data_IF_844902907348
#
_entry.id   IF_844902907348
#
_cell.length_a   1.000
_cell.length_b   1.000
_cell.length_c   1.000
_cell.angle_alpha   90.00
_cell.angle_beta   90.00
_cell.angle_gamma   90.00
#
_symmetry.space_group_name_H-M   'P 1'
#
loop_
_entity.id
_entity.type
_entity.pdbx_description
1 polymer ?
#
# COMPACT_ATOMS: atom_id res chain seq x y z
N UNK A 1 4.00 47.98 -27.16
CA UNK A 1 3.59 46.93 -27.83
C UNK A 1 5.07 45.90 -28.05
N UNK A 2 4.60 44.86 -26.73
CA UNK A 2 5.29 43.60 -26.29
C UNK A 2 4.46 42.60 -27.01
N UNK A 3 5.02 41.62 -27.66
CA UNK A 3 5.09 40.55 -28.26
C UNK A 3 4.66 39.55 -27.40
N UNK A 4 3.55 39.02 -27.05
CA UNK A 4 3.66 37.94 -25.99
C UNK A 4 3.93 36.50 -27.79
N UNK A 5 5.12 35.60 -27.06
CA UNK A 5 4.80 34.96 -28.38
C UNK A 5 4.99 33.75 -27.53
N UNK A 6 3.64 32.97 -28.09
CA UNK A 6 3.38 31.48 -28.09
C UNK A 6 4.07 31.11 -28.46
N UNK A 7 5.34 30.11 -27.20
CA UNK A 7 5.93 29.24 -27.91
C UNK A 7 5.24 27.97 -28.38
N UNK A 8 5.17 27.72 -29.69
CA UNK A 8 4.86 26.53 -30.73
C UNK A 8 5.57 25.42 -30.14
N UNK A 9 4.98 24.36 -29.96
CA UNK A 9 5.47 23.28 -29.35
C UNK A 9 5.89 22.43 -31.03
N UNK A 10 7.46 22.45 -31.22
CA UNK A 10 7.89 21.44 -32.23
C UNK A 10 8.14 20.32 -32.27
N UNK A 11 7.11 19.27 -32.99
CA UNK A 11 7.32 18.10 -32.97
C UNK A 11 8.39 17.10 -32.48
N UNK A 12 9.47 17.85 -33.19
CA UNK A 12 10.74 17.35 -33.14
C UNK A 12 11.48 17.40 -31.77
N UNK A 13 11.55 18.37 -31.17
CA UNK A 13 12.00 18.19 -30.05
C UNK A 13 10.98 17.72 -28.97
N UNK A 14 9.71 17.49 -29.17
CA UNK A 14 9.29 16.41 -28.26
C UNK A 14 9.27 15.28 -28.05
N UNK A 15 9.86 14.39 -29.15
CA UNK A 15 9.88 13.75 -29.68
C UNK A 15 11.41 13.16 -29.43
N UNK A 16 12.46 14.52 -29.52
CA UNK A 16 14.08 14.26 -28.79
C UNK A 16 13.61 13.40 -27.42
N UNK A 17 12.81 14.46 -26.84
CA UNK A 17 12.89 14.80 -25.33
C UNK A 17 12.48 13.05 -24.86
N UNK A 18 11.02 12.90 -25.91
CA UNK A 18 10.96 11.03 -25.71
C UNK A 18 12.39 10.01 -26.20
N UNK A 19 13.50 10.66 -26.56
CA UNK A 19 14.24 9.48 -27.19
C UNK A 19 14.93 9.68 -26.01
N UNK A 20 15.47 10.69 -25.21
CA UNK A 20 16.28 11.11 -24.15
C UNK A 20 15.44 10.52 -22.89
N UNK A 21 14.40 10.44 -22.69
CA UNK A 21 13.75 9.64 -21.36
C UNK A 21 13.87 8.46 -21.59
N UNK A 22 13.68 7.75 -22.46
CA UNK A 22 13.37 6.49 -23.18
C UNK A 22 15.04 6.12 -23.11
N UNK A 23 16.38 6.64 -23.18
CA UNK A 23 17.98 6.44 -22.75
C UNK A 23 18.32 6.61 -21.40
N UNK A 24 17.59 7.27 -20.67
CA UNK A 24 17.42 7.87 -18.91
C UNK A 24 16.73 6.45 -18.61
N UNK A 25 15.91 6.19 -18.60
CA UNK A 25 14.74 5.56 -18.16
C UNK A 25 15.52 3.27 -18.22
N UNK A 26 16.08 3.60 -19.79
CA UNK A 26 16.81 2.36 -20.08
C UNK A 26 18.03 1.92 -19.35
N UNK A 27 19.13 3.42 -18.84
CA UNK A 27 20.26 3.18 -18.30
C UNK A 27 19.99 3.02 -16.53
N UNK A 28 18.59 3.51 -16.24
CA UNK A 28 18.62 3.27 -15.05
C UNK A 28 18.30 1.95 -14.62
N UNK A 29 17.29 1.24 -15.60
CA UNK A 29 16.84 -0.39 -15.35
C UNK A 29 18.32 -1.51 -15.69
N UNK A 30 19.00 -0.84 -16.93
CA UNK A 30 20.01 -1.87 -16.76
C UNK A 30 21.09 -1.74 -16.27
N UNK A 31 21.72 -0.94 -15.93
CA UNK A 31 22.76 -0.62 -14.64
C UNK A 31 22.74 -0.84 -12.97
N UNK A 32 23.53 -1.73 -12.66
CA UNK A 32 23.11 -1.92 -11.04
C UNK A 32 23.99 -0.93 -10.06
N UNK A 33 24.29 -0.01 -11.00
CA UNK A 33 25.03 1.20 -10.36
C UNK A 33 23.88 2.43 -10.05
N UNK A 34 23.31 2.76 -9.15
CA UNK A 34 22.22 3.55 -9.54
C UNK A 34 22.61 4.94 -9.04
N UNK A 35 22.80 5.90 -9.83
CA UNK A 35 23.50 6.94 -9.79
C UNK A 35 22.09 8.21 -10.01
N UNK A 36 22.46 9.37 -8.71
CA UNK A 36 21.55 9.92 -8.60
C UNK A 36 21.07 11.00 -9.44
N UNK A 37 22.10 11.29 -9.85
CA UNK A 37 22.27 12.25 -11.25
C UNK A 37 21.52 12.03 -12.48
N UNK A 38 21.30 10.42 -12.85
CA UNK A 38 20.70 9.46 -14.12
C UNK A 38 19.29 10.11 -13.88
N UNK A 39 18.58 9.80 -12.56
CA UNK A 39 17.43 10.29 -11.89
C UNK A 39 16.94 11.35 -11.93
N UNK A 40 17.67 12.75 -11.09
CA UNK A 40 17.32 13.52 -11.33
C UNK A 40 16.93 14.43 -13.24
N UNK A 41 18.02 13.90 -13.61
CA UNK A 41 18.05 14.34 -15.59
C UNK A 41 16.51 13.63 -15.75
N UNK A 42 16.19 12.54 -15.26
CA UNK A 42 14.82 11.95 -16.39
C UNK A 42 13.81 12.53 -15.31
N UNK A 43 13.88 12.79 -14.34
CA UNK A 43 12.89 14.19 -13.52
C UNK A 43 13.13 15.03 -14.64
N UNK A 44 13.96 15.77 -14.81
CA UNK A 44 13.74 17.08 -15.58
C UNK A 44 13.57 16.88 -17.11
N UNK A 45 13.41 15.79 -17.62
CA UNK A 45 13.40 15.72 -18.84
C UNK A 45 11.96 15.21 -19.10
N UNK A 46 10.90 14.90 -18.12
CA UNK A 46 9.52 14.56 -17.65
C UNK A 46 9.10 15.47 -17.46
N UNK A 47 9.54 16.38 -16.50
CA UNK A 47 9.33 17.62 -16.38
C UNK A 47 8.90 18.82 -17.55
N UNK A 48 10.20 18.70 -19.08
CA UNK A 48 10.03 19.34 -19.63
C UNK A 48 9.14 18.74 -20.52
N UNK A 49 8.38 17.45 -20.83
CA UNK A 49 7.62 16.93 -21.47
C UNK A 49 6.16 17.29 -20.87
N UNK A 50 5.89 17.52 -19.35
CA UNK A 50 4.83 17.83 -19.17
C UNK A 50 4.29 19.24 -19.60
N UNK A 51 5.15 19.93 -19.20
CA UNK A 51 4.81 21.41 -19.60
C UNK A 51 4.43 22.13 -20.78
N UNK A 52 4.83 21.20 -21.97
CA UNK A 52 3.89 21.01 -23.57
C UNK A 52 2.97 20.55 -23.63
N UNK A 53 1.84 21.13 -23.57
CA UNK A 53 1.03 20.72 -24.47
C UNK A 53 0.88 19.96 -25.66
N UNK A 54 0.08 18.68 -25.91
CA UNK A 54 0.60 17.71 -27.39
C UNK A 54 -0.99 18.34 -27.77
N UNK A 55 -0.72 19.32 -28.80
CA UNK A 55 -1.82 19.39 -29.36
C UNK A 55 -2.21 18.39 -30.44
N UNK A 56 -2.99 17.70 -30.13
CA UNK A 56 -3.63 16.79 -30.88
C UNK A 56 -3.58 16.70 -32.76
N UNK A 57 -3.13 16.44 -33.78
CA UNK A 57 -2.89 16.61 -34.66
C UNK A 57 -4.28 15.70 -35.36
N UNK A 58 -5.52 16.32 -35.97
CA UNK A 58 -6.37 15.40 -36.56
C UNK A 58 -5.62 15.14 -38.15
N UNK A 59 -5.29 14.11 -38.33
CA UNK A 59 -5.10 13.73 -39.61
C UNK A 59 -6.13 13.95 -40.99
N UNK A 60 -5.80 14.99 -41.72
CA UNK A 60 -6.82 14.62 -42.99
C UNK A 60 -6.20 14.32 -44.12
N UNK A 61 -7.10 13.03 -44.38
CA UNK A 61 -6.88 12.21 -46.44
C UNK A 61 -8.57 12.77 -46.79
N UNK A 62 -8.38 12.62 -47.94
CA UNK A 62 -9.12 13.33 -49.04
C UNK A 62 -10.24 12.06 -49.29
N UNK A 63 -11.65 12.55 -49.63
CA UNK A 63 -12.76 12.21 -50.48
C UNK A 63 -13.23 10.47 -50.26
N UNK A 64 -14.60 10.62 -49.43
CA UNK A 64 -15.47 10.34 -50.49
C UNK A 64 -16.94 10.73 -49.58
N UNK A 65 -18.00 10.36 -50.60
CA UNK A 65 -19.05 11.74 -50.79
C UNK A 65 -20.06 11.05 -49.90
N UNK A 66 -20.85 11.17 -48.77
CA UNK A 66 -22.29 11.11 -48.41
C UNK A 66 -22.30 12.24 -47.44
N UNK A 67 -22.29 13.58 -47.90
CA UNK A 67 -23.42 14.57 -47.23
C UNK A 67 -24.62 14.40 -47.32
N UNK A 68 -25.10 13.99 -46.27
CA UNK A 68 -26.76 13.92 -45.88
C UNK A 68 -26.99 13.65 -43.97
N UNK A 69 -26.70 13.97 -43.44
CA UNK A 69 -27.31 14.46 -42.32
C UNK A 69 -27.18 15.19 -41.23
N UNK A 70 -27.63 17.23 -41.75
CA UNK A 70 -27.36 17.73 -41.57
C UNK A 70 -28.23 18.18 -40.24
N UNK A 71 -28.47 18.72 -39.07
CA UNK A 71 -28.89 19.64 -38.08
C UNK A 71 -30.20 18.83 -37.42
N UNK A 72 -29.12 18.18 -35.96
CA UNK A 72 -29.88 18.15 -34.83
C UNK A 72 -29.49 19.51 -33.92
N UNK A 73 -30.37 20.43 -33.92
CA UNK A 73 -29.97 21.75 -32.68
C UNK A 73 -28.75 21.28 -32.13
N UNK A 74 -28.26 22.30 -31.16
CA UNK A 74 -27.58 22.68 -30.65
C UNK A 74 -28.88 22.67 -29.31
N UNK A 75 -28.72 22.08 -28.44
CA UNK A 75 -29.79 21.95 -27.40
C UNK A 75 -28.40 22.41 -26.20
N UNK A 76 -28.94 23.63 -25.76
CA UNK A 76 -28.06 23.83 -24.78
C UNK A 76 -27.43 22.88 -24.10
N UNK A 77 -25.95 23.16 -23.10
CA UNK A 77 -26.10 21.25 -22.18
C UNK A 77 -27.09 22.01 -20.75
N UNK A 78 -27.12 20.53 -20.89
CA UNK A 78 -28.34 20.55 -19.76
C UNK A 78 -27.87 21.30 -18.77
N UNK A 79 -28.60 22.21 -17.38
CA UNK A 79 -28.30 22.96 -16.31
C UNK A 79 -27.89 21.38 -15.27
N UNK A 80 -26.32 21.89 -14.68
CA UNK A 80 -26.56 20.97 -13.71
C UNK A 80 -27.37 20.90 -12.18
N UNK A 81 -28.23 19.98 -11.83
CA UNK A 81 -28.82 20.65 -10.72
C UNK A 81 -28.11 20.98 -9.30
N UNK A 82 -28.31 21.86 -8.93
CA UNK A 82 -27.75 23.02 -7.86
C UNK A 82 -26.97 21.51 -6.84
N UNK A 83 -27.61 20.71 -6.22
CA UNK A 83 -27.93 19.67 -5.23
C UNK A 83 -26.56 18.76 -5.61
N UNK A 84 -26.27 18.34 -7.41
CA UNK A 84 -25.02 17.93 -7.93
C UNK A 84 -23.79 18.60 -7.74
N UNK A 85 -23.64 19.93 -7.45
CA UNK A 85 -23.01 20.67 -7.66
C UNK A 85 -22.04 20.95 -5.96
N UNK A 86 -20.73 20.85 -6.44
CA UNK A 86 -19.93 20.81 -4.86
C UNK A 86 -20.41 21.95 -4.34
N UNK A 87 -20.35 22.73 -3.03
CA UNK A 87 -20.20 23.58 -2.50
C UNK A 87 -19.29 24.66 -2.62
N UNK A 88 -17.82 23.88 -2.99
CA UNK A 88 -16.64 24.52 -2.87
C UNK A 88 -16.09 25.10 -4.14
N UNK A 89 -16.58 23.64 -5.50
CA UNK A 89 -15.94 23.82 -6.87
C UNK A 89 -16.81 24.85 -7.74
N UNK A 90 -18.03 24.62 -7.22
CA UNK A 90 -19.23 24.54 -8.44
C UNK A 90 -19.69 23.68 -9.93
N UNK A 91 -18.73 22.52 -9.52
CA UNK A 91 -18.58 21.94 -10.53
C UNK A 91 -19.51 20.26 -10.05
N UNK A 92 -20.37 19.76 -11.08
CA UNK A 92 -21.01 18.76 -10.59
C UNK A 92 -19.95 17.31 -9.59
N UNK A 93 -20.48 16.73 -8.81
CA UNK A 93 -19.24 15.83 -8.12
C UNK A 93 -18.92 14.51 -8.66
N UNK A 94 -17.46 14.00 -8.74
CA UNK A 94 -17.29 13.11 -8.86
C UNK A 94 -17.12 12.05 -7.57
N UNK A 95 -16.45 12.60 -6.45
CA UNK A 95 -16.56 11.49 -5.22
C UNK A 95 -17.41 12.39 -4.54
N UNK A 96 -19.03 12.33 -4.53
CA UNK A 96 -19.23 12.80 -3.18
C UNK A 96 -19.35 12.39 -2.38
N UNK A 97 -18.87 12.98 -0.79
CA UNK A 97 -18.40 12.87 0.65
C UNK A 97 -19.20 13.43 1.27
N UNK A 98 -19.65 12.92 2.33
CA UNK A 98 -21.03 13.46 3.59
C UNK A 98 -19.51 13.53 4.88
N UNK A 99 -19.75 15.25 5.36
CA UNK A 99 -18.96 15.66 6.45
C UNK A 99 -19.99 15.19 8.01
N UNK A 100 -19.13 15.34 8.94
CA UNK A 100 -20.12 15.18 10.27
C UNK A 100 -21.19 16.33 10.33
N UNK A 101 -20.83 17.71 9.88
CA UNK A 101 -22.03 18.83 9.44
C UNK A 101 -23.19 18.44 8.99
N UNK A 102 -23.45 16.78 7.71
CA UNK A 102 -24.57 16.03 7.21
C UNK A 102 -24.24 16.60 5.85
N UNK A 103 -23.19 17.82 5.17
CA UNK A 103 -22.84 18.37 3.68
C UNK A 103 -22.45 17.80 3.32
N UNK A 104 -22.33 17.78 1.48
CA UNK A 104 -22.08 17.05 0.73
C UNK A 104 -20.61 17.91 0.26
N UNK A 105 -19.94 17.33 -0.13
CA UNK A 105 -18.69 17.94 -0.85
C UNK A 105 -18.20 17.12 -2.17
N UNK A 106 -17.28 17.23 -3.16
CA UNK A 106 -16.58 16.82 -3.78
C UNK A 106 -15.30 16.04 -2.80
N UNK A 107 -14.93 15.56 -2.75
CA UNK A 107 -14.02 15.21 -2.27
C UNK A 107 -12.40 15.61 -2.44
N UNK A 108 -12.30 15.72 -3.80
CA UNK A 108 -10.91 16.57 -3.37
C UNK A 108 -10.80 18.10 -3.36
N UNK A 109 -11.93 18.66 -3.06
CA UNK A 109 -11.93 20.00 -2.56
C UNK A 109 -12.05 20.13 -1.07
N UNK A 110 -12.77 19.45 -0.90
CA UNK A 110 -12.98 19.65 0.85
C UNK A 110 -12.07 18.85 1.51
N UNK A 111 -10.79 17.68 0.93
CA UNK A 111 -9.70 17.53 1.45
C UNK A 111 -8.68 18.55 1.43
N UNK A 112 -8.67 19.26 0.00
CA UNK A 112 -7.71 20.59 0.08
C UNK A 112 -7.84 21.57 1.32
N UNK A 113 -9.56 22.11 1.54
CA UNK A 113 -9.52 22.66 2.26
C UNK A 113 -9.25 22.41 3.87
N UNK A 114 -9.22 20.91 4.27
CA UNK A 114 -9.02 20.32 5.29
C UNK A 114 -7.14 20.38 5.67
N UNK A 115 -6.29 20.14 4.10
CA UNK A 115 -5.20 19.97 4.66
C UNK A 115 -4.79 22.14 4.59
N UNK A 116 -5.28 22.50 4.31
CA UNK A 116 -5.28 23.95 4.60
C UNK A 116 -5.16 24.33 5.89
N UNK A 117 -5.70 24.09 7.04
CA UNK A 117 -5.60 23.73 8.19
C UNK A 117 -7.07 24.33 8.64
N UNK A 118 -8.06 24.32 8.14
CA UNK A 118 -9.51 24.43 8.26
C UNK A 118 -9.79 23.21 8.90
N UNK A 119 -10.32 23.87 10.24
CA UNK A 119 -11.32 22.59 11.21
C UNK A 119 -12.83 22.97 11.26
N UNK A 120 -13.38 23.81 10.28
CA UNK A 120 -15.00 24.23 10.06
C UNK A 120 -15.41 23.61 8.76
N UNK A 121 -16.54 23.44 8.80
CA UNK A 121 -17.46 23.52 7.61
C UNK A 121 -17.47 24.72 6.77
N UNK A 122 -17.42 24.74 5.69
CA UNK A 122 -16.66 25.82 4.87
C UNK A 122 -17.88 26.66 4.97
N UNK A 123 -19.68 25.62 4.81
CA UNK A 123 -20.67 26.26 4.44
C UNK A 123 -21.37 26.56 5.93
N UNK A 124 -21.28 25.38 6.46
CA UNK A 124 -22.37 25.67 8.35
C UNK A 124 -21.38 26.28 9.07
N UNK A 125 -20.11 26.02 8.82
CA UNK A 125 -18.86 26.98 10.20
C UNK A 125 -19.04 25.92 10.84
N UNK A 126 -19.83 24.73 11.63
CA UNK A 126 -19.65 24.08 12.31
C UNK A 126 -18.56 23.03 12.71
N UNK A 127 -17.77 23.21 13.63
CA UNK A 127 -16.40 22.44 13.90
C UNK A 127 -16.52 21.22 13.43
N UNK A 128 -15.54 20.79 12.43
CA UNK A 128 -15.50 19.36 12.33
C UNK A 128 -14.77 18.37 13.28
N UNK A 129 -15.60 17.27 13.57
CA UNK A 129 -14.66 15.96 14.57
C UNK A 129 -13.61 15.62 13.19
N UNK A 130 -12.44 15.39 13.63
CA UNK A 130 -11.47 14.85 12.97
C UNK A 130 -11.70 13.67 12.02
N UNK A 131 -11.81 13.84 10.80
CA UNK A 131 -11.81 13.22 8.94
C UNK A 131 -12.71 11.98 9.27
N UNK A 132 -13.66 11.99 9.06
CA UNK A 132 -15.06 10.75 8.66
C UNK A 132 -15.47 10.98 7.44
N UNK A 133 -14.34 11.28 6.33
CA UNK A 133 -15.41 11.70 5.10
C UNK A 133 -16.08 10.76 4.26
N UNK A 134 -17.00 10.32 5.14
CA UNK A 134 -17.48 9.16 4.33
C UNK A 134 -18.57 9.48 2.99
N UNK A 135 -18.37 8.11 2.18
CA UNK A 135 -18.47 8.45 0.77
C UNK A 135 -20.30 8.32 0.63
N UNK A 136 -20.56 9.65 -0.06
CA UNK A 136 -22.11 9.68 -0.48
C UNK A 136 -22.72 8.84 -1.50
N UNK A 137 -22.52 7.46 -1.18
CA UNK A 137 -22.63 6.27 -2.39
C UNK A 137 -24.55 6.93 -3.21
N UNK A 138 -25.13 7.38 -1.85
CA UNK A 138 -26.75 7.69 -2.74
C UNK A 138 -26.50 9.15 -3.19
N UNK A 139 -25.93 9.73 -3.08
CA UNK A 139 -25.59 10.88 -3.94
C UNK A 139 -24.64 10.57 -5.41
N UNK A 140 -24.07 9.83 -4.92
CA UNK A 140 -23.07 9.13 -6.55
C UNK A 140 -24.40 8.46 -7.64
N UNK A 141 -25.02 7.80 -7.35
CA UNK A 141 -25.67 7.27 -7.79
C UNK A 141 -26.93 7.78 -8.03
N UNK A 142 -27.61 8.87 -7.70
CA UNK A 142 -28.42 10.02 -8.50
C UNK A 142 -27.95 10.62 -9.03
N UNK A 143 -26.87 11.06 -9.19
CA UNK A 143 -25.92 11.53 -10.56
C UNK A 143 -25.18 10.63 -11.60
N UNK A 144 -24.98 9.39 -11.09
CA UNK A 144 -25.05 8.74 -12.62
C UNK A 144 -26.06 8.64 -12.95
N UNK A 145 -27.37 8.22 -12.42
CA UNK A 145 -29.09 8.61 -12.89
C UNK A 145 -28.86 9.12 -14.19
N UNK A 146 -28.46 10.57 -13.64
CA UNK A 146 -29.32 11.89 -14.29
C UNK A 146 -28.16 12.26 -15.35
N UNK A 147 -26.95 11.83 -14.92
CA UNK A 147 -26.30 11.83 -16.19
C UNK A 147 -26.72 10.76 -17.51
N UNK A 148 -27.14 9.86 -17.17
CA UNK A 148 -27.21 8.92 -18.17
C UNK A 148 -28.45 9.63 -18.88
N UNK A 149 -29.66 9.75 -17.98
CA UNK A 149 -30.97 10.46 -18.54
C UNK A 149 -30.90 11.52 -19.80
N UNK A 150 -29.90 12.53 -19.29
CA UNK A 150 -29.13 13.73 -19.83
C UNK A 150 -27.99 13.33 -21.11
N UNK A 151 -27.65 12.05 -21.42
CA UNK A 151 -26.91 11.51 -21.86
C UNK A 151 -25.60 11.89 -22.25
N UNK A 152 -24.86 12.05 -20.66
CA UNK A 152 -23.80 12.80 -20.31
C UNK A 152 -22.74 11.69 -19.90
N UNK A 153 -21.60 11.06 -19.65
CA UNK A 153 -21.26 10.00 -19.52
C UNK A 153 -20.82 10.56 -17.81
N UNK A 154 -21.36 10.03 -17.23
CA UNK A 154 -20.89 10.05 -15.15
C UNK A 154 -19.28 10.33 -15.31
N UNK A 155 -19.39 11.34 -14.74
CA UNK A 155 -17.92 11.58 -14.13
C UNK A 155 -16.90 10.27 -13.92
N UNK A 156 -15.96 10.48 -14.37
CA UNK A 156 -15.59 8.64 -13.08
C UNK A 156 -14.54 9.34 -11.99
N UNK A 157 -14.66 8.08 -11.49
CA UNK A 157 -14.56 8.22 -9.83
C UNK A 157 -13.03 9.09 -9.97
N UNK A 158 -13.16 10.02 -9.15
CA UNK A 158 -10.93 10.40 -8.82
C UNK A 158 -10.99 8.94 -8.10
N UNK A 159 -10.21 8.11 -8.38
CA UNK A 159 -8.76 7.38 -7.52
C UNK A 159 -8.75 7.73 -6.51
N UNK A 160 -8.76 8.61 -5.44
CA UNK A 160 -7.73 9.33 -4.72
C UNK A 160 -6.61 8.50 -4.05
N UNK A 161 -5.89 8.15 -4.17
CA UNK A 161 -4.61 7.86 -3.50
C UNK A 161 -4.22 8.79 -2.36
N UNK A 162 -4.28 8.63 -1.76
CA UNK A 162 -3.71 9.23 -0.84
C UNK A 162 -1.97 9.75 -0.63
N UNK A 163 -1.71 10.14 -0.04
CA UNK A 163 0.45 10.58 -0.59
C UNK A 163 0.81 9.28 -0.04
N UNK A 164 0.20 8.21 0.70
CA UNK A 164 0.77 6.95 0.83
C UNK A 164 -0.04 5.51 -0.84
N UNK A 165 -0.41 6.43 -1.15
CA UNK A 165 -0.72 5.30 -2.10
C UNK A 165 -2.28 4.45 -2.26
N UNK A 166 -2.92 4.81 -1.07
CA UNK A 166 -3.94 3.99 -0.74
C UNK A 166 -5.22 4.37 -1.37
N UNK A 167 -6.04 3.50 -2.05
CA UNK A 167 -7.22 3.71 -2.74
C UNK A 167 -8.35 3.50 -1.23
N UNK A 168 -9.54 4.07 -1.36
CA UNK A 168 -10.71 3.38 -0.48
C UNK A 168 -11.14 2.45 -0.55
N UNK A 169 -11.04 1.26 -2.37
CA UNK A 169 -11.63 0.53 -2.54
C UNK A 169 -10.50 -0.90 -1.59
N UNK A 170 -8.93 -0.41 -1.86
CA UNK A 170 -7.88 -1.01 -0.71
C UNK A 170 -8.19 -1.01 0.54
N UNK A 171 -9.18 0.12 1.00
CA UNK A 171 -9.19 0.37 2.37
C UNK A 171 -10.22 -0.83 2.58
N UNK A 172 -11.63 -0.52 2.09
CA UNK A 172 -12.83 -1.17 1.99
C UNK A 172 -12.69 -3.28 2.23
N UNK A 173 -11.41 -3.13 0.72
CA UNK A 173 -11.27 -4.90 1.05
C UNK A 173 -10.48 -5.31 2.11
N UNK A 174 -9.38 -4.26 2.68
CA UNK A 174 -8.49 -4.97 4.00
C UNK A 174 -9.27 -4.88 5.03
N UNK A 175 -10.41 -3.90 5.55
CA UNK A 175 -11.39 -4.18 6.57
C UNK A 175 -12.40 -5.32 6.59
N UNK A 176 -12.71 -5.82 5.28
CA UNK A 176 -13.56 -6.63 4.67
C UNK A 176 -12.71 -8.28 5.10
N UNK A 177 -10.94 -8.33 4.63
CA UNK A 177 -10.62 -9.13 5.31
C UNK A 177 -9.88 -9.70 6.27
N UNK A 178 -9.61 -8.82 6.92
CA UNK A 178 -9.07 -8.13 8.69
C UNK A 178 -10.42 -9.30 9.38
N UNK A 179 -11.30 -8.62 8.73
CA UNK A 179 -13.14 -8.69 9.80
C UNK A 179 -13.19 -9.95 9.46
N UNK A 180 -13.25 -11.14 8.20
CA UNK A 180 -12.88 -12.35 7.97
C UNK A 180 -12.19 -13.38 8.82
N UNK A 181 -10.87 -12.72 9.26
CA UNK A 181 -9.77 -13.50 9.76
C UNK A 181 -10.98 -13.89 11.44
N UNK A 182 -11.42 -13.07 11.95
CA UNK A 182 -12.41 -13.56 13.29
C UNK A 182 -13.73 -14.55 12.83
N UNK A 183 -13.65 -15.08 11.67
CA UNK A 183 -14.65 -15.88 11.14
C UNK A 183 -14.91 -16.98 11.52
N UNK A 184 -15.87 -17.71 12.41
CA UNK A 184 -15.53 -19.11 12.98
C UNK A 184 -16.01 -19.92 11.79
N UNK A 185 -15.56 -20.03 10.28
CA UNK A 185 -15.46 -20.62 9.14
C UNK A 185 -14.18 -20.76 8.99
N UNK A 186 -13.85 -21.98 8.88
CA UNK A 186 -12.26 -22.17 8.56
C UNK A 186 -11.85 -21.87 7.06
N UNK A 187 -12.79 -22.10 6.16
CA UNK A 187 -12.57 -21.66 4.56
C UNK A 187 -12.16 -20.59 4.06
N UNK A 188 -13.43 -19.66 5.36
CA UNK A 188 -13.58 -18.08 5.13
C UNK A 188 -12.09 -17.48 5.32
N UNK A 189 -11.91 -17.86 6.46
CA UNK A 189 -10.76 -17.28 7.41
C UNK A 189 -8.93 -17.58 6.45
N UNK A 190 -8.94 -19.11 5.72
CA UNK A 190 -7.94 -19.22 4.92
C UNK A 190 -8.36 -18.32 3.72
N UNK A 191 -8.88 -18.14 3.01
CA UNK A 191 -9.14 -16.94 1.70
C UNK A 191 -8.66 -16.01 2.39
N UNK A 192 -9.08 -15.55 3.38
CA UNK A 192 -8.89 -14.56 4.03
C UNK A 192 -7.24 -13.99 4.00
N UNK A 193 -6.64 -15.01 4.91
CA UNK A 193 -5.45 -15.22 5.23
C UNK A 193 -4.43 -15.13 3.99
N UNK A 194 -4.90 -16.10 2.41
CA UNK A 194 -4.09 -16.24 1.57
C UNK A 194 -3.96 -15.07 0.70
N UNK A 195 -5.12 -14.15 0.61
CA UNK A 195 -5.52 -13.16 0.14
C UNK A 195 -4.84 -11.74 1.07
N UNK A 196 -4.52 -11.76 2.02
CA UNK A 196 -3.98 -10.71 2.71
C UNK A 196 -2.15 -10.94 2.45
N UNK A 197 -1.99 -12.08 2.76
CA UNK A 197 -0.40 -12.32 2.20
C UNK A 197 -0.26 -12.16 0.79
N UNK A 198 -1.08 -11.92 -0.12
CA UNK A 198 -1.06 -11.63 -1.78
C UNK A 198 -0.52 -10.20 -1.53
N UNK A 199 -1.82 -9.63 -1.01
CA UNK A 199 -1.39 -7.96 -1.07
C UNK A 199 -0.87 -7.51 -0.44
N UNK A 200 -0.57 -7.67 0.90
CA UNK A 200 0.81 -7.64 2.19
C UNK A 200 2.14 -7.75 0.92
N UNK A 201 2.15 -8.47 0.30
CA UNK A 201 3.69 -9.42 -0.90
C UNK A 201 3.41 -7.72 -1.66
N UNK A 202 2.31 -7.88 -2.59
CA UNK A 202 2.82 -6.82 -3.53
C UNK A 202 2.16 -5.57 -3.48
N UNK A 203 1.55 -5.30 -2.86
CA UNK A 203 0.99 -3.55 -2.46
C UNK A 203 1.26 -3.06 -1.69
N UNK A 204 2.15 -2.26 -1.51
CA UNK A 204 2.69 -1.21 -0.43
C UNK A 204 1.64 -0.53 0.29
N UNK A 205 0.55 -0.13 -0.05
CA UNK A 205 -0.99 0.01 0.26
C UNK A 205 -1.70 -0.76 1.37
N UNK A 206 -1.16 -1.92 1.12
CA UNK A 206 -1.83 -3.13 2.64
C UNK A 206 -0.95 -2.91 3.69
N UNK A 207 0.48 -2.65 3.57
CA UNK A 207 1.39 -2.80 4.33
C UNK A 207 1.23 -1.43 5.21
N UNK A 208 1.37 -0.55 4.71
CA UNK A 208 0.72 1.28 5.59
C UNK A 208 -0.69 0.71 6.05
N UNK A 209 -1.53 0.37 5.60
CA UNK A 209 -3.42 0.18 6.40
C UNK A 209 -2.98 -1.00 7.20
N UNK A 210 -1.86 -1.96 7.80
CA UNK A 210 -1.79 -2.70 8.74
C UNK A 210 -1.33 -1.39 9.87
N UNK A 211 -0.56 -0.56 9.51
CA UNK A 211 0.24 0.39 10.82
C UNK A 211 -0.97 1.37 11.32
N UNK A 212 -1.86 1.68 9.92
CA UNK A 212 -2.89 2.43 10.02
C UNK A 212 -3.79 1.95 11.46
N UNK A 213 -4.02 0.99 11.47
CA UNK A 213 -5.28 -0.06 11.97
C UNK A 213 -4.97 -1.02 13.08
N UNK A 214 -2.87 -0.49 13.18
CA UNK A 214 -2.52 -1.82 14.11
C UNK A 214 -3.29 -2.13 15.23
N UNK A 215 -4.05 -1.77 16.27
CA UNK A 215 -4.34 -1.24 17.22
C UNK A 215 -5.65 -2.65 17.00
N UNK A 216 -6.72 -2.54 16.01
CA UNK A 216 -7.37 -3.33 15.80
C UNK A 216 -7.01 -4.80 14.66
N UNK A 217 -6.77 -4.28 13.65
CA UNK A 217 -6.12 -5.33 12.73
C UNK A 217 -4.49 -6.28 13.34
N UNK A 218 -3.76 -6.11 13.47
CA UNK A 218 -2.63 -7.20 14.33
C UNK A 218 -3.29 -8.44 15.13
N UNK A 219 -4.36 -7.69 16.20
CA UNK A 219 -4.55 -8.58 16.85
C UNK A 219 -5.65 -9.53 16.47
N UNK A 220 -7.02 -9.04 15.17
CA UNK A 220 -7.08 -10.00 14.17
C UNK A 220 -6.49 -11.05 13.25
N UNK A 221 -4.95 -10.45 13.30
CA UNK A 221 -4.37 -11.14 12.21
C UNK A 221 -3.76 -12.32 13.01
N UNK A 222 -3.60 -11.92 14.57
CA UNK A 222 -3.41 -12.93 15.66
C UNK A 222 -4.38 -14.41 15.90
N UNK A 223 -5.92 -13.73 15.74
CA UNK A 223 -7.06 -14.62 16.30
C UNK A 223 -7.06 -16.31 15.77
N UNK A 224 -6.67 -16.25 14.53
CA UNK A 224 -6.48 -17.86 14.25
C UNK A 224 -5.40 -18.48 14.63
N UNK A 225 -4.48 -17.88 15.40
CA UNK A 225 -2.93 -18.85 15.66
C UNK A 225 -3.27 -18.78 17.32
N UNK A 226 -4.08 -17.92 17.93
CA UNK A 226 -4.12 -18.26 19.14
C UNK A 226 -5.76 -19.25 20.07
N UNK A 227 -5.41 -20.14 19.18
CA UNK A 227 -6.61 -21.24 19.46
C UNK A 227 -6.77 -21.46 21.09
N UNK A 228 -7.48 -21.19 21.71
CA UNK A 228 -7.92 -21.35 23.25
C UNK A 228 -7.90 -23.02 23.18
N UNK A 229 -9.21 -23.69 22.18
CA UNK A 229 -9.63 -24.81 22.05
C UNK A 229 -8.37 -26.12 22.21
N UNK A 230 -7.17 -26.00 21.79
CA UNK A 230 -6.28 -27.03 21.57
C UNK A 230 -6.08 -27.46 20.68
N UNK A 231 -6.82 -27.08 19.67
CA UNK A 231 -6.98 -28.08 18.01
C UNK A 231 -5.42 -26.93 16.95
N UNK A 232 -4.96 -28.18 16.35
CA UNK A 232 -3.92 -27.72 15.77
C UNK A 232 -4.27 -27.30 14.69
N UNK A 233 -3.12 -25.62 14.78
CA UNK A 233 -3.84 -24.52 13.73
C UNK A 233 -3.01 -25.13 12.56
N UNK A 234 -4.23 -25.35 11.05
CA UNK A 234 -3.59 -25.65 9.98
C UNK A 234 -2.61 -25.20 9.52
N UNK A 235 -1.78 -26.37 8.62
CA UNK A 235 -0.45 -25.51 8.46
C UNK A 235 -0.44 -24.53 7.56
N UNK A 236 -1.34 -24.55 6.25
CA UNK A 236 -1.57 -23.73 5.09
C UNK A 236 -1.71 -22.24 5.93
N UNK A 237 -3.05 -22.33 6.92
CA UNK A 237 -3.44 -21.14 7.54
C UNK A 237 -2.16 -20.17 8.28
N UNK A 238 -1.31 -21.33 9.09
CA UNK A 238 -0.45 -20.64 9.83
C UNK A 238 1.03 -20.32 8.76
N UNK A 239 0.96 -20.64 7.60
CA UNK A 239 2.04 -19.97 6.84
C UNK A 239 1.53 -18.44 5.62
N UNK A 240 0.06 -18.82 5.70
CA UNK A 240 -0.03 -17.37 5.12
C UNK A 240 -0.41 -16.46 6.48
N UNK A 241 -0.42 -16.68 7.71
CA UNK A 241 -0.50 -15.37 8.69
C UNK A 241 0.76 -15.08 8.96
N UNK A 242 1.66 -16.05 8.85
CA UNK A 242 3.23 -15.83 8.95
C UNK A 242 4.11 -15.16 8.52
N UNK A 243 3.86 -15.55 7.03
CA UNK A 243 4.16 -14.33 6.06
C UNK A 243 3.31 -13.23 5.98
N UNK A 244 2.12 -13.15 6.04
CA UNK A 244 1.49 -11.72 6.30
C UNK A 244 2.12 -11.22 7.46
N UNK A 245 2.53 -11.71 8.56
CA UNK A 245 3.47 -10.81 9.55
C UNK A 245 4.93 -10.47 9.21
N UNK A 246 5.46 -11.08 8.31
CA UNK A 246 7.27 -10.85 7.45
C UNK A 246 6.52 -9.74 6.66
N UNK A 247 5.56 -10.10 5.71
CA UNK A 247 5.17 -8.94 4.28
C UNK A 247 4.90 -7.31 5.72
N UNK A 248 4.06 -7.38 6.34
CA UNK A 248 3.90 -6.15 7.78
C UNK A 248 5.21 -5.36 8.05
N UNK A 249 6.17 -6.47 8.37
CA UNK A 249 7.51 -6.23 9.11
C UNK A 249 8.32 -5.37 8.32
N UNK A 250 8.37 -5.43 6.90
CA UNK A 250 9.21 -4.41 5.96
C UNK A 250 9.02 -3.35 6.13
N UNK A 251 7.50 -2.77 6.57
CA UNK A 251 7.38 -1.57 6.24
C UNK A 251 7.60 -0.94 7.79
N UNK A 252 8.54 0.27 7.54
CA UNK A 252 9.26 0.91 8.82
C UNK A 252 8.63 1.27 10.11
N UNK A 253 7.64 1.66 9.80
CA UNK A 253 6.86 2.18 10.80
C UNK A 253 5.52 1.32 11.41
N UNK A 254 6.00 -0.03 10.79
CA UNK A 254 4.72 -1.13 11.58
C UNK A 254 6.26 -1.61 12.44
N UNK A 255 7.81 -1.53 12.74
CA UNK A 255 8.29 -2.93 12.80
C UNK A 255 7.88 -2.84 14.59
N UNK A 256 7.95 -1.30 14.75
CA UNK A 256 7.62 -0.96 16.41
C UNK A 256 6.14 -1.49 16.70
N UNK A 257 5.51 -1.34 16.02
CA UNK A 257 4.00 -1.64 16.67
C UNK A 257 3.77 -3.42 16.46
N UNK A 258 4.27 -3.87 15.40
CA UNK A 258 4.17 -5.82 15.48
C UNK A 258 5.16 -6.30 16.40
N UNK A 259 6.08 -5.49 16.85
CA UNK A 259 6.90 -6.44 17.93
C UNK A 259 6.17 -6.36 19.09
N UNK A 260 5.56 -4.49 19.33
CA UNK A 260 5.01 -4.50 20.63
C UNK A 260 3.91 -4.90 21.01
N UNK A 261 3.17 -5.39 19.72
CA UNK A 261 1.62 -6.09 20.05
C UNK A 261 2.10 -7.65 20.92
N UNK A 262 0.98 -7.26 21.93
CA UNK A 262 1.26 -8.41 22.54
C UNK A 262 1.15 -9.98 21.72
N UNK A 263 1.68 -10.94 21.91
CA UNK A 263 1.33 -12.28 21.65
C UNK A 263 2.22 -11.96 19.92
N UNK A 264 2.38 -11.72 19.44
CA UNK A 264 3.52 -11.46 17.99
C UNK A 264 4.67 -12.57 17.84
N UNK A 265 5.38 -11.83 18.95
CA UNK A 265 6.32 -12.58 19.12
C UNK A 265 6.27 -14.11 20.04
N UNK A 266 5.72 -14.04 20.82
CA UNK A 266 5.27 -15.59 20.73
C UNK A 266 4.83 -16.47 19.83
N UNK A 267 3.73 -15.86 19.11
CA UNK A 267 2.86 -17.07 17.86
C UNK A 267 4.08 -16.92 16.94
N UNK A 268 5.25 -15.67 16.38
CA UNK A 268 6.57 -16.54 15.47
C UNK A 268 7.47 -17.48 16.40
N UNK A 269 7.39 -17.31 17.47
CA UNK A 269 8.62 -18.06 18.39
C UNK A 269 8.09 -19.53 18.72
N UNK A 270 6.71 -19.86 18.75
CA UNK A 270 5.80 -21.13 18.39
C UNK A 270 5.98 -21.69 16.48
N UNK A 271 5.37 -20.63 15.98
CA UNK A 271 5.81 -21.16 14.42
C UNK A 271 6.88 -21.33 14.08
N UNK A 272 8.45 -20.67 14.36
CA UNK A 272 9.68 -20.93 14.25
C UNK A 272 9.69 -22.45 14.77
N UNK A 273 9.37 -23.28 16.38
CA UNK A 273 9.51 -24.40 16.54
C UNK A 273 9.28 -25.37 15.89
N UNK A 274 7.89 -25.41 15.92
CA UNK A 274 6.51 -26.82 15.45
C UNK A 274 6.29 -26.49 14.37
N UNK A 275 6.47 -25.21 13.37
CA UNK A 275 5.91 -24.83 11.84
C UNK A 275 6.19 -25.86 10.55
N UNK A 276 5.86 -25.50 9.81
CA UNK A 276 6.44 -26.33 8.72
C UNK A 276 7.93 -25.56 8.29
N UNK A 277 8.68 -26.03 7.07
CA UNK A 277 9.86 -25.56 7.31
C UNK A 277 9.88 -24.54 6.90
N UNK A 278 8.87 -24.21 5.88
CA UNK A 278 8.45 -22.50 5.01
C UNK A 278 7.86 -21.81 6.17
N UNK A 279 7.12 -22.22 6.86
CA UNK A 279 6.59 -21.53 8.12
C UNK A 279 8.11 -20.79 9.06
N UNK A 280 8.69 -22.03 9.32
CA UNK A 280 9.75 -21.66 10.65
C UNK A 280 10.71 -20.62 9.80
N UNK A 281 11.00 -20.78 8.21
CA UNK A 281 11.87 -19.87 7.59
C UNK A 281 11.05 -18.56 7.59
N UNK A 282 9.86 -18.47 7.32
CA UNK A 282 9.36 -16.79 7.18
C UNK A 282 9.22 -16.38 8.50
N UNK A 283 8.69 -17.22 9.48
CA UNK A 283 9.25 -16.52 10.93
C UNK A 283 10.43 -16.26 11.50
N UNK A 284 11.79 -16.39 10.67
CA UNK A 284 12.94 -16.15 11.01
C UNK A 284 13.25 -14.81 10.22
N UNK A 285 12.60 -14.93 9.33
CA UNK A 285 12.73 -13.93 8.28
C UNK A 285 12.08 -12.72 8.83
N UNK A 286 10.74 -12.83 9.39
CA UNK A 286 10.00 -11.89 9.88
C UNK A 286 11.04 -11.48 11.66
N UNK A 287 11.41 -12.08 12.39
CA UNK A 287 12.55 -11.86 13.21
C UNK A 287 13.40 -11.06 12.97
N UNK A 288 14.01 -11.60 11.88
CA UNK A 288 15.34 -10.62 11.49
C UNK A 288 14.79 -9.25 11.10
N UNK A 289 13.69 -9.22 10.17
CA UNK A 289 13.23 -7.62 9.64
C UNK A 289 12.75 -7.02 10.69
N UNK A 290 11.74 -7.62 11.91
CA UNK A 290 11.89 -7.03 12.95
C UNK A 290 12.99 -6.60 13.96
N UNK A 291 14.32 -7.17 13.89
CA UNK A 291 15.10 -7.02 14.80
C UNK A 291 16.01 -5.91 14.04
N UNK A 292 15.68 -4.91 12.94
CA UNK A 292 16.25 -3.95 12.42
C UNK A 292 16.04 -2.59 13.13
N UNK A 293 15.11 -2.87 13.84
CA UNK A 293 15.04 -1.71 15.15
C UNK A 293 15.87 -2.33 16.01
N UNK A 294 16.49 -1.13 16.71
CA UNK A 294 17.11 -1.36 17.48
C UNK A 294 16.48 -1.76 18.66
N UNK A 295 15.08 -1.38 19.63
CA UNK A 295 14.47 -1.52 20.45
C UNK A 295 14.00 -3.12 19.93
N UNK A 296 13.92 -3.17 19.26
CA UNK A 296 12.89 -4.78 19.12
C UNK A 296 13.98 -5.92 19.70
N UNK A 297 15.30 -5.55 19.42
CA UNK A 297 16.43 -6.50 19.15
C UNK A 297 16.86 -6.76 20.87
N UNK A 298 16.32 -6.47 22.04
CA UNK A 298 16.20 -6.41 23.61
C UNK A 298 15.20 -7.78 23.94
N UNK A 299 14.19 -6.61 22.86
CA UNK A 299 12.25 -7.36 23.39
C UNK A 299 12.51 -9.31 22.56
N UNK A 300 12.77 -9.16 21.60
CA UNK A 300 12.82 -10.42 20.77
C UNK A 300 13.81 -11.56 21.37
N UNK A 301 15.60 -10.69 21.70
CA UNK A 301 16.71 -11.56 22.36
C UNK A 301 15.74 -12.49 24.17
N UNK A 302 15.01 -11.14 24.35
CA UNK A 302 14.99 -11.69 25.88
C UNK A 302 13.52 -12.57 25.66
N UNK A 303 12.40 -12.47 24.61
CA UNK A 303 11.72 -13.45 24.52
C UNK A 303 12.19 -15.03 24.47
N UNK A 304 13.50 -15.56 24.31
CA UNK A 304 13.77 -16.62 24.11
C UNK A 304 13.74 -17.08 22.50
N UNK A 305 14.10 -16.41 21.50
CA UNK A 305 13.99 -15.98 20.38
C UNK A 305 15.72 -17.35 19.42
N UNK A 306 16.62 -17.01 20.79
CA UNK A 306 18.43 -17.31 20.11
C UNK A 306 18.18 -18.91 20.13
N UNK A 307 17.22 -19.64 20.38
CA UNK A 307 17.83 -21.04 20.49
C UNK A 307 16.97 -21.47 19.83
N UNK A 308 15.80 -21.35 19.45
CA UNK A 308 14.72 -22.01 18.24
C UNK A 308 15.70 -21.06 16.83
N UNK A 309 16.21 -19.85 16.91
CA UNK A 309 16.69 -19.98 16.03
C UNK A 309 18.47 -21.11 15.35
N UNK A 310 18.88 -20.58 16.85
CA UNK A 310 19.94 -21.56 16.70
C UNK A 310 19.87 -23.06 16.43
N UNK A 311 18.38 -23.80 16.89
CA UNK A 311 17.96 -24.70 16.04
C UNK A 311 18.21 -25.24 14.82
N UNK A 312 17.17 -23.90 13.91
CA UNK A 312 16.83 -23.58 12.47
C UNK A 312 18.39 -23.82 11.62
N UNK A 313 19.28 -22.82 12.53
CA UNK A 313 20.56 -22.55 11.66
C UNK A 313 21.58 -24.12 11.22
N UNK A 314 20.66 -25.00 12.74
CA UNK A 314 21.73 -26.45 12.73
C UNK A 314 21.29 -27.69 11.36
N UNK A 315 19.92 -27.16 10.87
CA UNK A 315 19.20 -27.73 9.50
C UNK A 315 20.16 -28.06 8.14
N UNK A 316 19.89 -28.34 6.98
CA UNK A 316 20.39 -28.02 6.01
C UNK A 316 19.44 -27.82 5.05
N UNK A 317 18.64 -26.93 5.78
CA UNK A 317 17.85 -26.07 4.23
C UNK A 317 18.25 -24.86 4.12
N UNK A 318 18.56 -24.26 3.20
CA UNK A 318 19.26 -23.26 2.69
C UNK A 318 18.90 -22.01 3.32
N UNK A 319 17.99 -22.22 2.34
CA UNK A 319 16.72 -21.04 2.86
C UNK A 319 16.51 -20.71 4.28
N UNK A 320 16.33 -21.61 4.89
CA UNK A 320 16.18 -21.62 6.59
C UNK A 320 17.26 -21.15 7.37
N UNK A 321 18.36 -21.76 6.86
CA UNK A 321 19.77 -21.34 7.22
C UNK A 321 20.09 -19.79 7.02
N UNK A 322 20.34 -19.32 6.67
CA UNK A 322 20.43 -18.01 5.90
C UNK A 322 19.75 -17.17 6.74
N UNK A 323 18.45 -17.32 6.93
CA UNK A 323 17.32 -16.66 7.33
C UNK A 323 17.39 -16.60 8.76
N UNK A 324 17.78 -17.66 9.35
CA UNK A 324 18.16 -18.24 11.04
C UNK A 324 19.64 -17.48 11.18
N UNK A 325 20.41 -17.31 10.20
CA UNK A 325 21.71 -16.62 10.39
C UNK A 325 21.64 -15.11 10.41
N UNK A 326 20.76 -14.43 9.15
CA UNK A 326 20.72 -13.31 9.37
C UNK A 326 20.21 -12.82 10.77
N UNK A 327 18.82 -13.74 11.39
CA UNK A 327 18.27 -12.55 12.29
C UNK A 327 19.23 -13.37 13.67
N UNK A 328 20.14 -13.91 13.96
CA UNK A 328 20.61 -14.33 15.08
C UNK A 328 22.17 -13.08 14.62
N UNK A 329 22.91 -12.76 13.53
CA UNK A 329 23.68 -11.87 13.77
C UNK A 329 22.79 -10.61 13.98
N UNK A 330 21.65 -10.05 13.67
CA UNK A 330 21.36 -8.54 13.83
C UNK A 330 21.10 -8.09 15.51
N UNK A 331 20.57 -9.57 15.80
CA UNK A 331 20.19 -9.41 17.21
C UNK A 331 21.19 -9.38 18.29
N UNK A 332 22.28 -10.04 17.38
CA UNK A 332 23.68 -10.33 18.41
C UNK A 332 24.06 -8.91 18.26
N UNK A 333 24.09 -8.22 17.83
CA UNK A 333 24.48 -6.54 18.00
C UNK A 333 24.41 -6.28 19.04
N UNK A 334 23.16 -6.28 20.12
CA UNK A 334 22.95 -6.05 21.04
C UNK A 334 23.44 -7.20 22.07
N UNK A 335 24.50 -6.54 23.19
CA UNK A 335 25.48 -7.01 23.93
C UNK A 335 24.76 -8.64 24.69
N UNK A 336 23.77 -8.14 25.40
CA UNK A 336 23.10 -9.36 26.16
C UNK A 336 22.76 -10.54 25.23
N UNK A 337 22.40 -9.89 24.00
CA UNK A 337 21.80 -11.57 23.01
C UNK A 337 23.09 -12.44 22.57
N UNK A 338 24.18 -11.06 22.55
CA UNK A 338 25.37 -12.52 22.13
C UNK A 338 25.97 -13.34 23.58
N UNK A 339 25.72 -12.83 24.38
CA UNK A 339 25.87 -13.32 25.62
C UNK A 339 25.13 -15.01 26.00
N UNK A 340 23.52 -14.26 25.70
CA UNK A 340 22.82 -15.60 25.41
C UNK A 340 23.36 -16.88 24.18
N UNK A 341 23.34 -16.09 22.86
CA UNK A 341 23.44 -17.16 22.54
C UNK A 341 24.86 -17.70 21.90
N UNK A 342 25.61 -17.32 22.70
CA UNK A 342 27.22 -18.16 23.21
C UNK A 342 26.50 -19.36 24.18
N UNK A 343 25.20 -18.94 25.67
CA UNK A 343 25.10 -20.02 26.19
C UNK A 343 24.23 -20.78 25.73
N UNK A 344 23.39 -20.49 25.00
CA UNK A 344 22.64 -21.33 23.65
C UNK A 344 23.04 -22.40 22.66
N UNK A 345 24.73 -22.09 22.43
CA UNK A 345 25.43 -22.73 21.61
C UNK A 345 25.68 -22.91 20.30
N UNK A 346 25.82 -21.35 19.92
CA UNK A 346 25.75 -20.92 18.66
C UNK A 346 27.36 -21.13 18.31
N UNK A 347 27.99 -21.16 18.96
CA UNK A 347 29.19 -21.52 18.48
C UNK A 347 29.67 -22.73 17.50
N UNK A 348 29.11 -23.73 18.47
CA UNK A 348 29.23 -25.45 18.52
C UNK A 348 28.54 -25.51 16.89
N UNK A 349 27.16 -24.58 16.39
CA UNK A 349 26.36 -25.26 15.42
C UNK A 349 27.27 -24.35 14.28
N UNK A 350 27.71 -23.02 14.30
CA UNK A 350 28.70 -21.98 13.54
C UNK A 350 29.82 -23.28 12.94
N UNK A 351 30.63 -23.50 14.40
CA UNK A 351 31.82 -24.32 14.00
C UNK A 351 31.20 -25.46 13.00
N UNK A 352 30.34 -26.30 13.68
CA UNK A 352 29.92 -27.38 12.54
C UNK A 352 29.62 -27.51 11.24
N UNK A 353 29.11 -25.89 11.05
CA UNK A 353 28.58 -26.00 9.49
C UNK A 353 29.87 -25.65 8.51
N UNK A 354 30.63 -24.60 9.31
CA UNK A 354 32.07 -24.46 8.28
C UNK A 354 32.90 -25.80 8.36
N UNK A 355 32.55 -27.03 8.86
CA UNK A 355 33.62 -28.17 9.16
C UNK A 355 32.59 -29.04 7.88
N UNK A 356 31.61 -28.61 7.77
CA UNK A 356 30.83 -29.63 7.16
C UNK A 356 30.45 -29.08 5.85
N UNK A 357 30.69 -27.92 5.57
CA UNK A 357 31.29 -27.61 3.69
C UNK A 357 29.22 -26.46 3.74
#
# INVERSE_FOLDING_TARGET
>A
MAKTGVLDSDPAVVDHLKDQLRKLVKSIIDDDDFRPETIDRAKETLNSLKGRKVGGRAASNPSSPLSRLKEKASSPAPEIPEEFKCPLSKELMRDPVVLSSGLTYDRPFIMQWLKEGNRTCPVSQQVLSPTDLSPNLLIREVISQWCKKEGIDPPEPVIYVNEEGITEADRQLFLSLVEQLSSEDLPEQKRAANELRKLTKSKFSFRVLFGAYADDAIPQLLSPLLNESGSVVQPDLQEDLITTFLNISIHDNNKKLVAETPQVIPVLLEALRHGTIATRTNAAAALFTLSALDSNKELIGRSGALLPLIHLLGENHPLAVKDAASAIFNLCIFHENRVRAVKEGVVEVILKKIMNG
#
